data_IF_824224160182
#
_entry.id   IF_824224160182
#
_cell.length_a   1.000
_cell.length_b   1.000
_cell.length_c   1.000
_cell.angle_alpha   90.00
_cell.angle_beta   90.00
_cell.angle_gamma   90.00
#
_symmetry.space_group_name_H-M   'P 1'
#
loop_
_entity.id
_entity.type
_entity.pdbx_description
1 polymer ?
#
# COMPACT_ATOMS: atom_id res chain seq x y z
N UNK A 1 47.55 63.68 21.79
CA UNK A 1 48.07 62.54 20.84
C UNK A 1 47.39 62.91 19.08
N UNK A 2 48.77 63.10 18.86
CA UNK A 2 49.37 63.34 17.22
C UNK A 2 49.33 61.94 16.64
N UNK A 3 48.32 61.69 15.74
CA UNK A 3 48.24 60.18 14.68
C UNK A 3 49.48 60.48 13.62
N UNK A 4 50.06 59.98 13.68
CA UNK A 4 51.73 59.85 13.04
C UNK A 4 51.24 59.32 11.95
N UNK A 5 50.98 59.79 11.11
CA UNK A 5 50.69 59.32 9.72
C UNK A 5 52.05 58.66 9.05
N UNK A 6 52.21 57.55 8.69
CA UNK A 6 52.89 56.77 8.49
C UNK A 6 53.19 57.39 6.58
N UNK A 7 53.56 58.34 5.92
CA UNK A 7 54.25 58.24 4.84
C UNK A 7 54.69 57.35 4.39
N UNK A 8 54.23 56.33 3.80
CA UNK A 8 54.73 55.36 3.19
C UNK A 8 54.95 55.46 1.99
N UNK A 9 57.10 55.83 1.44
CA UNK A 9 57.57 56.49 0.56
C UNK A 9 57.63 55.33 -0.71
N UNK A 10 56.58 55.14 -1.96
CA UNK A 10 56.83 54.19 -2.81
C UNK A 10 58.27 54.72 -3.81
N UNK A 11 59.01 55.56 -3.59
CA UNK A 11 59.83 55.86 -4.42
C UNK A 11 60.69 54.88 -5.08
N UNK A 12 61.59 54.10 -3.74
CA UNK A 12 62.93 53.19 -3.63
C UNK A 12 62.41 51.71 -4.25
N UNK A 13 62.52 51.70 -5.01
CA UNK A 13 63.02 50.40 -6.14
C UNK A 13 62.38 49.04 -5.00
N UNK A 14 63.06 49.22 -4.02
CA UNK A 14 62.76 47.71 -2.99
C UNK A 14 61.55 48.36 -2.06
N UNK A 15 60.71 49.05 -2.04
CA UNK A 15 59.77 49.31 -1.66
C UNK A 15 58.35 49.21 -2.81
N UNK A 16 58.90 48.98 -3.83
CA UNK A 16 58.09 48.75 -5.03
C UNK A 16 57.89 47.55 -5.42
N UNK A 17 59.17 45.94 -4.99
CA UNK A 17 59.02 44.90 -5.25
C UNK A 17 57.72 44.25 -4.54
N UNK A 18 57.17 44.50 -3.05
CA UNK A 18 56.57 44.06 -1.99
C UNK A 18 54.95 44.22 -2.82
N UNK A 19 54.76 45.33 -3.67
CA UNK A 19 53.61 45.92 -4.35
C UNK A 19 53.42 45.16 -5.41
N UNK A 20 54.60 44.92 -6.46
CA UNK A 20 54.56 44.27 -7.44
C UNK A 20 54.49 42.76 -7.43
N UNK A 21 54.49 42.15 -6.48
CA UNK A 21 54.79 40.70 -5.84
C UNK A 21 53.25 40.36 -5.41
N UNK A 22 52.40 41.66 -4.67
CA UNK A 22 51.25 41.22 -4.23
C UNK A 22 50.35 41.72 -5.19
N UNK A 23 50.69 42.21 -6.06
CA UNK A 23 49.60 42.64 -7.58
C UNK A 23 49.84 41.32 -8.29
N UNK A 24 51.10 40.77 -8.17
CA UNK A 24 51.86 39.60 -9.14
C UNK A 24 50.89 38.71 -8.29
N UNK A 25 50.34 38.12 -7.59
CA UNK A 25 49.55 37.15 -6.78
C UNK A 25 48.56 37.22 -6.93
N UNK A 26 47.99 38.38 -6.68
CA UNK A 26 46.54 38.92 -6.97
C UNK A 26 46.09 38.33 -8.41
N UNK A 27 46.48 39.09 -9.60
CA UNK A 27 46.91 38.37 -10.69
C UNK A 27 46.11 37.02 -10.57
N UNK A 28 48.07 36.25 -9.92
CA UNK A 28 47.09 34.94 -10.63
C UNK A 28 46.43 34.10 -9.72
N UNK A 29 45.86 34.36 -7.98
CA UNK A 29 44.72 34.34 -7.89
C UNK A 29 43.63 34.55 -8.41
N UNK A 30 43.38 36.03 -8.76
CA UNK A 30 41.74 36.09 -9.84
C UNK A 30 41.65 35.02 -10.89
N UNK A 31 43.46 34.99 -11.77
CA UNK A 31 43.29 33.49 -12.52
C UNK A 31 42.77 32.40 -12.00
N UNK A 32 43.67 31.56 -11.24
CA UNK A 32 43.42 30.71 -10.55
C UNK A 32 41.44 30.70 -10.70
N UNK A 33 41.04 31.82 -9.56
CA UNK A 33 39.68 31.16 -9.59
C UNK A 33 38.62 31.71 -10.29
N UNK A 34 39.04 32.70 -11.60
CA UNK A 34 37.94 32.27 -12.66
C UNK A 34 37.74 31.36 -13.68
N UNK A 35 39.52 30.75 -13.31
CA UNK A 35 39.07 29.20 -14.27
C UNK A 35 38.76 28.34 -13.58
N UNK A 36 39.02 28.00 -12.35
CA UNK A 36 37.65 27.67 -11.25
C UNK A 36 36.81 27.22 -11.60
N UNK A 37 36.10 28.48 -11.20
CA UNK A 37 34.62 28.85 -11.18
C UNK A 37 33.84 28.69 -12.83
N UNK A 38 34.87 28.77 -13.52
CA UNK A 38 33.91 28.43 -14.97
C UNK A 38 34.30 26.87 -15.21
N UNK A 39 34.96 26.24 -14.65
CA UNK A 39 35.20 24.79 -14.30
C UNK A 39 33.85 23.71 -13.73
N UNK A 40 34.08 24.41 -12.44
CA UNK A 40 32.94 24.09 -11.53
C UNK A 40 31.43 24.06 -12.40
N UNK A 41 31.45 25.64 -13.16
CA UNK A 41 29.78 25.68 -13.94
C UNK A 41 30.03 24.93 -14.92
N UNK A 42 30.87 24.44 -15.36
CA UNK A 42 31.02 23.59 -17.00
C UNK A 42 30.55 22.00 -16.19
N UNK A 43 31.05 21.71 -15.40
CA UNK A 43 30.45 20.41 -14.40
C UNK A 43 29.00 20.28 -13.95
N UNK A 44 28.91 21.50 -13.22
CA UNK A 44 26.90 21.46 -13.43
C UNK A 44 26.09 21.50 -14.75
N UNK A 45 26.59 22.37 -15.42
CA UNK A 45 25.55 22.05 -16.64
C UNK A 45 25.96 21.29 -17.89
N UNK A 46 27.47 20.33 -17.70
CA UNK A 46 27.44 19.08 -19.04
C UNK A 46 26.29 18.19 -18.46
N UNK A 47 25.95 17.80 -17.31
CA UNK A 47 24.64 16.68 -17.34
C UNK A 47 23.46 17.03 -18.15
N UNK A 48 23.31 18.10 -18.59
CA UNK A 48 21.78 18.71 -18.64
C UNK A 48 21.72 18.82 -20.41
N UNK A 49 23.24 19.14 -20.68
CA UNK A 49 23.16 18.85 -22.41
C UNK A 49 23.56 17.04 -23.05
N UNK A 50 23.34 16.22 -22.03
CA UNK A 50 23.90 15.05 -22.38
C UNK A 50 22.47 14.41 -22.75
N UNK A 51 21.27 14.78 -22.62
CA UNK A 51 20.01 14.09 -23.35
C UNK A 51 20.20 14.47 -24.82
N UNK A 52 20.22 16.10 -25.07
CA UNK A 52 20.36 15.97 -27.04
C UNK A 52 21.45 15.95 -27.25
N UNK A 53 22.97 16.12 -26.65
CA UNK A 53 23.68 15.77 -27.87
C UNK A 53 25.01 15.42 -26.32
N UNK A 54 25.07 14.38 -26.41
CA UNK A 54 26.75 13.48 -25.61
C UNK A 54 27.87 13.99 -25.80
N UNK A 55 28.10 13.82 -26.88
CA UNK A 55 29.41 14.45 -28.00
C UNK A 55 29.64 15.56 -26.74
N UNK A 56 28.73 16.25 -26.96
CA UNK A 56 29.12 17.74 -26.41
C UNK A 56 29.13 17.98 -24.60
N UNK A 57 28.00 17.46 -23.93
CA UNK A 57 27.95 16.72 -22.60
C UNK A 57 29.97 16.33 -22.03
N UNK A 58 30.17 15.32 -23.05
CA UNK A 58 31.22 14.91 -22.82
C UNK A 58 32.93 16.19 -22.75
N UNK A 59 32.42 16.39 -24.13
CA UNK A 59 33.93 17.34 -24.36
C UNK A 59 33.31 18.88 -23.11
N UNK A 60 32.52 18.77 -22.72
CA UNK A 60 32.18 20.00 -21.70
C UNK A 60 32.84 19.26 -20.34
N UNK A 61 32.31 18.51 -19.80
CA UNK A 61 32.84 17.71 -18.83
C UNK A 61 34.51 17.54 -18.95
N UNK A 62 34.87 16.99 -20.24
CA UNK A 62 36.62 16.77 -19.98
C UNK A 62 37.71 18.09 -20.03
N UNK A 63 36.40 19.13 -20.65
CA UNK A 63 37.25 20.46 -20.27
C UNK A 63 37.02 21.43 -18.64
N UNK A 64 35.76 20.96 -18.32
CA UNK A 64 35.84 21.32 -17.21
C UNK A 64 36.88 20.84 -15.98
N UNK A 65 36.96 19.38 -16.20
CA UNK A 65 38.30 18.95 -15.51
C UNK A 65 39.70 19.19 -15.73
N UNK A 66 39.67 19.92 -17.13
CA UNK A 66 40.51 20.50 -17.33
C UNK A 66 41.20 21.90 -16.76
N UNK A 67 40.20 22.84 -17.20
CA UNK A 67 40.20 23.97 -16.00
C UNK A 67 40.21 24.06 -14.56
N UNK A 68 39.59 23.16 -14.37
CA UNK A 68 39.30 22.63 -12.48
C UNK A 68 39.83 21.48 -12.29
N UNK A 69 40.99 20.93 -12.43
CA UNK A 69 41.59 19.67 -11.78
C UNK A 69 41.86 19.46 -10.26
N UNK A 70 41.44 20.18 -9.81
CA UNK A 70 41.35 20.16 -8.10
C UNK A 70 39.81 20.40 -7.72
N UNK A 71 38.96 20.28 -8.55
CA UNK A 71 37.19 19.87 -8.27
C UNK A 71 36.97 18.36 -8.19
N UNK A 72 36.51 17.98 -7.06
CA UNK A 72 35.90 16.76 -7.24
C UNK A 72 34.83 16.98 -7.84
N UNK A 73 33.68 17.90 -8.54
CA UNK A 73 32.49 17.85 -9.10
C UNK A 73 32.96 17.27 -10.64
N UNK A 74 34.00 18.48 -10.98
CA UNK A 74 34.36 17.91 -12.64
C UNK A 74 34.91 16.68 -13.17
N UNK A 75 35.66 16.45 -12.24
CA UNK A 75 35.84 14.70 -11.84
C UNK A 75 34.69 14.03 -11.78
N UNK A 76 33.52 14.24 -10.96
CA UNK A 76 32.70 13.11 -10.28
C UNK A 76 31.97 13.39 -11.70
N UNK A 77 31.41 14.34 -12.65
CA UNK A 77 30.58 14.45 -13.22
C UNK A 77 31.10 13.86 -14.66
N UNK A 78 32.52 13.79 -14.98
CA UNK A 78 33.07 12.97 -16.16
C UNK A 78 32.90 11.93 -15.78
N UNK A 79 33.13 11.05 -14.44
CA UNK A 79 33.23 9.76 -14.32
C UNK A 79 31.46 9.32 -14.39
N UNK A 80 30.52 9.86 -14.07
CA UNK A 80 29.17 9.60 -14.44
C UNK A 80 28.57 9.57 -15.62
N UNK A 81 29.36 10.31 -16.29
CA UNK A 81 29.17 10.59 -17.95
C UNK A 81 29.79 9.30 -18.53
N UNK A 82 31.04 8.65 -18.11
CA UNK A 82 31.78 7.72 -18.58
C UNK A 82 30.94 6.47 -17.92
N UNK A 83 30.88 6.48 -17.30
CA UNK A 83 29.01 5.39 -16.63
C UNK A 83 27.98 4.91 -17.55
N UNK A 84 27.14 6.24 -17.73
CA UNK A 84 26.30 6.07 -18.42
C UNK A 84 25.43 4.72 -19.03
N UNK A 85 26.40 3.98 -20.10
CA UNK A 85 26.38 2.93 -20.68
C UNK A 85 26.75 1.70 -19.89
N UNK A 86 27.72 1.71 -19.08
CA UNK A 86 28.14 0.62 -18.74
C UNK A 86 29.28 0.26 -19.53
N UNK A 87 29.71 0.82 -20.67
CA UNK A 87 30.91 0.21 -21.77
C UNK A 87 32.35 -0.23 -20.98
N UNK A 88 32.36 -1.78 -21.23
CA UNK A 88 33.63 -2.26 -20.93
C UNK A 88 34.60 -1.22 -21.17
N UNK A 89 34.90 -1.11 -22.29
CA UNK A 89 35.97 0.14 -22.70
C UNK A 89 35.80 1.32 -21.78
N UNK A 90 34.84 1.83 -21.37
CA UNK A 90 35.07 3.39 -20.76
C UNK A 90 34.80 3.16 -19.43
N UNK A 91 34.52 2.24 -18.64
CA UNK A 91 34.52 1.71 -17.18
C UNK A 91 35.69 2.19 -16.86
N UNK A 92 37.00 2.07 -17.24
CA UNK A 92 38.29 2.06 -16.87
C UNK A 92 38.27 3.56 -16.19
N UNK A 93 38.18 4.08 -17.42
CA UNK A 93 38.09 6.16 -17.52
C UNK A 93 37.44 6.47 -16.18
N UNK A 94 36.19 5.63 -16.13
CA UNK A 94 35.21 6.23 -14.94
C UNK A 94 35.57 5.87 -13.89
N UNK A 95 36.32 4.76 -13.45
CA UNK A 95 36.87 4.17 -12.31
C UNK A 95 37.79 5.59 -11.61
N UNK A 96 39.04 5.68 -13.06
CA UNK A 96 39.82 6.44 -12.38
C UNK A 96 39.69 7.82 -12.48
N UNK A 97 38.77 8.20 -12.84
CA UNK A 97 37.84 9.60 -12.09
C UNK A 97 37.40 9.61 -11.44
N UNK A 98 35.96 8.41 -10.85
CA UNK A 98 36.10 8.47 -9.92
C UNK A 98 37.23 8.27 -8.42
N UNK A 99 38.53 7.64 -8.65
CA UNK A 99 39.54 7.75 -7.91
C UNK A 99 40.02 8.93 -7.85
N UNK A 100 40.05 9.75 -8.20
CA UNK A 100 40.45 11.22 -8.29
C UNK A 100 39.74 12.03 -7.29
N UNK A 101 38.22 12.08 -8.10
CA UNK A 101 37.17 12.89 -7.05
C UNK A 101 37.09 12.07 -5.58
N UNK A 102 37.42 11.04 -5.83
CA UNK A 102 37.47 10.16 -3.90
C UNK A 102 38.50 11.13 -3.34
N UNK A 103 39.43 11.35 -4.10
CA UNK A 103 40.83 11.89 -3.37
C UNK A 103 40.84 13.36 -2.78
N UNK A 104 40.01 14.19 -3.62
CA UNK A 104 39.73 15.20 -3.95
C UNK A 104 38.53 15.53 -2.57
N UNK A 105 37.26 14.93 -2.76
CA UNK A 105 36.68 14.71 -1.70
C UNK A 105 36.12 13.26 -0.84
N UNK A 106 37.21 13.10 0.35
CA UNK A 106 37.10 12.19 0.92
C UNK A 106 36.10 12.09 2.08
N UNK A 107 35.40 12.99 2.50
CA UNK A 107 34.54 12.67 3.21
C UNK A 107 32.85 13.11 2.15
N UNK A 108 32.60 13.27 1.08
CA UNK A 108 31.99 12.90 0.51
C UNK A 108 30.93 11.66 0.51
N UNK A 109 29.79 11.43 0.64
CA UNK A 109 29.46 9.63 0.75
C UNK A 109 29.01 9.58 -0.80
N UNK A 110 28.57 10.69 -1.43
CA UNK A 110 28.07 10.55 -3.16
C UNK A 110 29.36 10.03 -3.93
N UNK A 111 30.34 10.63 -3.70
CA UNK A 111 31.22 10.06 -4.42
C UNK A 111 31.88 8.70 -4.27
N UNK A 112 31.67 8.25 -2.97
CA UNK A 112 32.50 7.20 -2.12
C UNK A 112 30.93 6.10 -3.20
N UNK A 113 29.83 6.91 -3.11
CA UNK A 113 28.48 5.64 -3.21
C UNK A 113 28.53 5.52 -5.10
N UNK A 114 28.86 6.68 -6.05
CA UNK A 114 28.89 6.19 -7.43
C UNK A 114 30.17 5.51 -7.37
N UNK A 115 31.40 5.60 -7.14
CA UNK A 115 32.44 4.70 -7.28
C UNK A 115 32.12 3.30 -6.85
N UNK A 116 31.85 2.93 -5.55
CA UNK A 116 31.38 2.26 -5.12
C UNK A 116 30.33 1.28 -6.23
N UNK A 117 29.28 1.80 -6.86
CA UNK A 117 28.14 1.15 -7.39
C UNK A 117 29.26 1.04 -8.78
N UNK A 118 30.16 1.76 -9.59
CA UNK A 118 30.47 1.67 -10.75
C UNK A 118 31.69 0.54 -10.88
N UNK A 119 32.82 0.51 -9.53
CA UNK A 119 32.67 -0.95 -9.31
C UNK A 119 32.31 -2.38 -9.08
N UNK A 120 31.31 -2.62 -8.50
CA UNK A 120 30.23 -3.18 -8.61
C UNK A 120 29.54 -3.59 -10.18
N UNK A 121 29.68 -2.80 -10.43
CA UNK A 121 29.42 -3.08 -12.39
C UNK A 121 30.30 -3.83 -13.23
N UNK A 122 31.86 -3.38 -12.72
CA UNK A 122 32.60 -3.44 -13.84
C UNK A 122 33.44 -5.11 -13.04
N UNK A 123 33.03 -5.70 -12.56
CA UNK A 123 33.58 -6.86 -11.84
C UNK A 123 33.97 -6.78 -10.63
N UNK A 124 35.06 -5.69 -10.51
CA UNK A 124 35.27 -5.33 -9.17
C UNK A 124 34.36 -5.47 -7.77
N UNK A 125 33.95 -6.08 -7.02
CA UNK A 125 32.54 -6.53 -6.57
C UNK A 125 32.88 -5.90 -5.07
N UNK A 126 34.30 -6.84 -4.32
CA UNK A 126 34.62 -6.47 -3.30
C UNK A 126 34.89 -4.91 -3.17
N UNK A 127 35.79 -4.43 -3.88
CA UNK A 127 36.38 -2.81 -3.98
C UNK A 127 34.91 -1.90 -3.79
N UNK A 128 33.98 -2.11 -4.72
CA UNK A 128 32.62 -2.00 -4.83
C UNK A 128 31.98 -2.08 -3.36
N UNK A 129 32.24 -3.25 -2.91
CA UNK A 129 31.54 -3.07 -1.30
C UNK A 129 32.29 -2.31 -0.44
N UNK A 130 33.91 -2.34 -0.72
CA UNK A 130 34.72 -1.31 0.09
C UNK A 130 34.41 0.19 0.25
N UNK A 131 34.09 0.41 -0.93
CA UNK A 131 33.46 2.10 -1.67
C UNK A 131 31.82 2.26 -0.79
N UNK A 132 31.07 1.43 -0.80
CA UNK A 132 30.22 1.43 -0.91
C UNK A 132 29.80 1.51 0.98
N UNK A 133 30.42 0.40 1.66
CA UNK A 133 30.61 0.80 3.25
C UNK A 133 31.28 2.37 3.83
N UNK A 134 31.95 3.02 2.72
CA UNK A 134 32.81 3.75 3.31
C UNK A 134 31.59 4.80 3.02
N UNK A 135 30.92 4.96 1.78
CA UNK A 135 29.42 5.73 2.18
C UNK A 135 28.32 5.27 2.87
N UNK A 136 28.11 4.55 3.09
CA UNK A 136 27.22 4.06 4.00
C UNK A 136 27.69 4.60 6.00
N UNK A 137 29.06 4.50 6.26
CA UNK A 137 29.76 5.15 7.61
C UNK A 137 29.68 7.07 7.28
N UNK A 138 29.75 6.92 6.31
CA UNK A 138 29.84 8.87 5.78
C UNK A 138 28.06 9.24 5.87
N UNK A 139 27.01 8.55 5.81
CA UNK A 139 25.91 9.33 5.57
C UNK A 139 24.81 7.81 6.34
N UNK A 140 25.07 7.27 7.89
CA UNK A 140 24.34 6.58 7.97
C UNK A 140 22.89 6.77 8.02
N UNK A 141 22.30 7.72 8.31
CA UNK A 141 20.93 7.73 7.87
C UNK A 141 19.76 7.73 6.30
N UNK A 142 21.02 7.37 5.77
CA UNK A 142 20.38 7.86 4.09
C UNK A 142 20.34 6.41 3.81
N UNK A 143 18.76 6.66 3.05
CA UNK A 143 18.94 4.94 2.86
C UNK A 143 19.58 4.57 1.03
N UNK A 144 20.03 5.41 0.03
CA UNK A 144 20.40 4.91 -0.80
C UNK A 144 21.93 4.61 -0.73
N UNK A 145 23.15 4.58 0.03
CA UNK A 145 23.91 4.38 0.04
C UNK A 145 23.88 2.77 0.92
N UNK A 146 22.70 2.27 1.55
CA UNK A 146 22.47 1.22 1.87
C UNK A 146 21.78 0.17 1.12
N UNK A 147 20.59 1.23 0.37
CA UNK A 147 20.28 -0.25 -0.73
C UNK A 147 21.54 -0.64 -2.12
N UNK A 148 22.38 0.61 -2.89
CA UNK A 148 23.64 0.40 -3.35
C UNK A 148 24.46 -0.95 -2.51
N UNK A 149 24.58 -0.61 -1.09
CA UNK A 149 25.81 -2.02 -0.72
C UNK A 149 25.09 -3.44 -0.22
N UNK A 150 23.62 -3.08 -0.49
CA UNK A 150 23.02 -4.18 -0.68
C UNK A 150 22.53 -5.42 -1.92
N UNK A 151 22.91 -4.40 -2.91
CA UNK A 151 22.94 -4.79 -4.02
C UNK A 151 24.37 -5.31 -4.75
N UNK A 152 25.39 -4.64 -4.05
CA UNK A 152 26.68 -5.21 -4.16
C UNK A 152 27.04 -6.52 -3.79
N UNK A 153 26.45 -6.46 -2.48
CA UNK A 153 26.82 -7.87 -1.52
C UNK A 153 25.86 -8.76 -2.23
N UNK A 154 25.10 -8.69 -2.52
CA UNK A 154 24.05 -9.96 -3.59
C UNK A 154 25.08 -10.03 -4.94
N UNK A 155 25.22 -9.13 -5.40
CA UNK A 155 26.72 -10.26 -6.42
C UNK A 155 27.81 -10.13 -5.65
N UNK A 156 28.11 -10.15 -4.87
CA UNK A 156 29.30 -10.78 -3.98
C UNK A 156 28.74 -12.13 -3.49
N UNK A 157 27.69 -12.69 -3.81
CA UNK A 157 27.40 -13.97 -2.74
C UNK A 157 26.95 -13.81 -1.31
N UNK A 158 27.20 -12.43 -1.45
CA UNK A 158 26.68 -12.34 0.00
C UNK A 158 25.44 -11.74 0.76
N UNK A 159 24.62 -12.69 0.79
CA UNK A 159 23.03 -12.54 0.76
C UNK A 159 22.47 -12.12 2.24
N UNK A 160 23.18 -12.96 3.32
CA UNK A 160 22.53 -12.98 5.00
C UNK A 160 23.04 -11.03 5.18
N UNK A 161 23.70 -10.63 4.42
CA UNK A 161 24.55 -9.16 4.58
C UNK A 161 23.83 -8.09 4.07
N UNK A 162 23.32 -8.72 2.68
CA UNK A 162 23.05 -7.73 1.54
C UNK A 162 21.31 -7.27 1.71
N UNK A 163 20.91 -8.85 2.56
CA UNK A 163 19.52 -7.99 3.23
C UNK A 163 19.23 -7.16 4.71
N UNK A 164 20.57 -7.62 4.92
CA UNK A 164 20.49 -6.54 6.25
C UNK A 164 20.50 -5.12 5.82
N UNK A 165 21.08 -4.43 4.63
CA UNK A 165 21.54 -3.66 4.72
C UNK A 165 19.92 -3.37 3.53
N UNK A 166 19.69 -4.27 2.93
CA UNK A 166 18.11 -3.47 1.76
C UNK A 166 17.32 -3.63 3.19
N UNK A 167 17.45 -4.03 4.39
CA UNK A 167 16.16 -4.14 5.05
C UNK A 167 16.49 -2.61 5.97
N UNK A 168 17.49 -1.81 5.92
CA UNK A 168 18.32 -0.73 6.54
C UNK A 168 17.52 -0.02 5.61
N UNK A 169 17.57 -0.12 4.53
CA UNK A 169 17.25 1.26 2.79
C UNK A 169 15.77 0.67 3.28
N UNK A 170 14.69 -0.27 3.81
CA UNK A 170 13.63 0.08 3.22
C UNK A 170 12.98 0.64 4.59
N UNK A 171 13.54 0.53 5.67
CA UNK A 171 13.38 0.98 7.23
C UNK A 171 13.16 2.81 6.76
N UNK A 172 14.15 2.88 6.23
CA UNK A 172 14.23 4.67 6.04
C UNK A 172 13.51 5.15 5.07
N UNK A 173 13.25 4.70 3.68
CA UNK A 173 12.64 4.80 2.85
C UNK A 173 11.39 3.57 2.62
N UNK A 174 10.58 3.71 3.18
CA UNK A 174 9.63 2.60 3.16
C UNK A 174 8.85 1.90 1.56
N UNK A 175 8.53 3.58 1.22
CA UNK A 175 8.08 3.68 0.15
C UNK A 175 8.61 3.14 -0.99
N UNK A 176 10.11 3.90 -1.28
CA UNK A 176 10.73 3.74 -3.03
C UNK A 176 11.56 2.04 -2.39
N UNK A 177 11.92 1.89 -1.62
CA UNK A 177 13.14 0.53 -1.26
C UNK A 177 12.72 -0.51 -0.96
N UNK A 178 11.23 -0.71 -0.68
CA UNK A 178 10.48 -1.81 0.42
C UNK A 178 9.91 -3.22 -0.59
N UNK A 179 9.46 -1.97 -1.67
CA UNK A 179 8.79 -3.12 -2.85
C UNK A 179 9.59 -3.47 -3.94
N UNK A 180 11.13 -3.15 -3.70
CA UNK A 180 12.42 -3.73 -4.85
C UNK A 180 12.92 -4.77 -3.52
N UNK A 181 13.28 -4.22 -2.19
CA UNK A 181 13.30 -5.56 -1.18
C UNK A 181 12.79 -6.85 -1.49
N UNK A 182 11.50 -6.65 -1.53
CA UNK A 182 10.59 -7.55 -1.37
C UNK A 182 10.63 -8.48 -3.10
N UNK A 183 10.75 -7.76 -4.13
CA UNK A 183 10.75 -8.43 -5.52
C UNK A 183 12.47 -8.99 -5.21
N UNK A 184 13.69 -8.55 -4.67
CA UNK A 184 15.32 -8.91 -5.12
C UNK A 184 14.65 -10.22 -3.74
N UNK A 185 14.75 -10.00 -2.83
CA UNK A 185 14.01 -11.17 -1.99
C UNK A 185 13.19 -12.36 -2.71
N UNK A 186 12.45 -12.34 -3.28
CA UNK A 186 11.61 -13.33 -4.03
C UNK A 186 12.43 -13.77 -5.43
N UNK A 187 13.22 -13.20 -6.32
CA UNK A 187 13.84 -13.42 -6.88
C UNK A 187 15.32 -14.47 -6.30
N UNK A 188 15.33 -13.92 -5.99
CA UNK A 188 17.05 -14.42 -4.96
C UNK A 188 16.86 -16.27 -4.36
N UNK A 189 15.44 -15.64 -3.49
CA UNK A 189 15.22 -17.17 -2.61
C UNK A 189 14.55 -17.88 -3.44
N UNK A 190 13.91 -18.02 -4.85
CA UNK A 190 13.03 -18.67 -5.39
C UNK A 190 11.95 -18.78 -4.92
N UNK A 191 11.40 -18.02 -4.59
CA UNK A 191 9.82 -18.45 -3.91
C UNK A 191 10.38 -18.59 -2.42
N UNK A 192 11.38 -19.04 -1.79
CA UNK A 192 11.23 -19.82 -0.43
C UNK A 192 10.87 -19.01 0.61
N UNK A 193 9.28 -19.04 1.00
CA UNK A 193 8.92 -17.98 2.09
C UNK A 193 9.51 -17.86 2.93
N UNK A 194 9.90 -18.97 3.80
CA UNK A 194 10.76 -18.79 5.43
C UNK A 194 11.74 -17.74 4.78
N UNK A 195 13.16 -17.78 3.89
CA UNK A 195 13.79 -17.11 3.27
C UNK A 195 13.33 -15.52 2.95
N UNK A 196 12.49 -15.32 2.23
CA UNK A 196 11.98 -14.03 2.16
C UNK A 196 11.04 -13.31 3.13
N UNK A 197 10.88 -13.68 4.26
CA UNK A 197 10.15 -13.28 5.51
C UNK A 197 11.72 -12.61 5.81
N UNK A 198 12.57 -13.64 6.71
CA UNK A 198 14.18 -13.41 7.08
C UNK A 198 14.54 -12.42 6.03
N UNK A 199 14.40 -12.21 4.88
CA UNK A 199 15.32 -11.14 4.46
C UNK A 199 14.09 -10.53 4.30
N UNK A 200 13.03 -9.79 4.28
CA UNK A 200 12.06 -8.58 3.97
C UNK A 200 12.24 -7.94 5.75
N UNK A 201 12.33 -9.02 6.42
CA UNK A 201 12.54 -8.15 7.95
C UNK A 201 10.99 -9.05 9.08
N UNK A 202 11.26 -9.03 9.89
CA UNK A 202 10.46 -9.60 11.07
C UNK A 202 9.74 -8.93 11.71
N UNK A 203 9.72 -7.37 11.21
CA UNK A 203 8.87 -6.51 12.16
C UNK A 203 6.97 -6.64 11.22
N UNK A 204 6.12 -6.24 12.33
CA UNK A 204 4.85 -6.53 12.47
C UNK A 204 4.38 -5.86 11.14
N UNK A 205 5.13 -4.59 10.79
CA UNK A 205 4.60 -3.80 9.62
C UNK A 205 5.24 -4.37 8.48
N UNK A 206 6.31 -5.06 8.37
CA UNK A 206 7.10 -5.40 7.43
C UNK A 206 6.30 -6.77 6.55
N UNK A 207 5.90 -7.95 7.93
CA UNK A 207 4.96 -8.75 7.90
C UNK A 207 3.57 -8.24 7.07
N UNK A 208 3.01 -7.46 7.58
CA UNK A 208 1.98 -6.75 6.91
C UNK A 208 1.96 -6.53 5.59
N UNK A 209 3.08 -5.32 5.20
CA UNK A 209 3.15 -4.86 3.65
C UNK A 209 3.54 -6.52 3.02
N UNK A 210 4.11 -7.50 2.94
CA UNK A 210 4.22 -8.55 2.67
C UNK A 210 2.90 -9.20 2.29
N UNK A 211 1.92 -8.93 3.46
CA UNK A 211 0.66 -10.01 3.19
C UNK A 211 -0.04 -8.95 1.72
N UNK A 212 0.21 -7.75 1.84
CA UNK A 212 -0.26 -7.00 0.72
C UNK A 212 0.31 -7.10 -0.87
N UNK A 213 2.07 -7.47 -0.24
CA UNK A 213 2.52 -8.33 -1.88
C UNK A 213 2.04 -9.88 -2.29
N UNK A 214 1.87 -10.27 -1.48
CA UNK A 214 1.29 -11.90 -1.49
C UNK A 214 -0.03 -12.03 -2.25
N UNK A 215 -0.78 -10.99 -1.68
CA UNK A 215 -2.36 -10.81 -1.98
C UNK A 215 -2.11 -9.84 -4.09
N UNK A 216 -1.30 -9.06 -3.80
CA UNK A 216 -0.98 -8.73 -5.24
C UNK A 216 -0.39 -9.80 -6.37
N UNK A 217 -0.09 -10.56 -5.75
CA UNK A 217 0.10 -11.94 -6.38
C UNK A 217 -0.31 -13.07 -6.62
N UNK A 218 -1.70 -12.87 -5.74
CA UNK A 218 -2.14 -14.17 -5.86
C UNK A 218 -2.02 -15.71 -5.01
N UNK A 219 -1.33 -15.10 -4.19
CA UNK A 219 -0.69 -16.09 -3.02
C UNK A 219 -0.78 -16.02 -1.67
N UNK A 220 -2.38 -16.19 -1.76
CA UNK A 220 -3.58 -16.18 -1.01
C UNK A 220 -2.64 -17.03 0.22
N UNK A 221 -3.10 -18.55 0.17
CA UNK A 221 -2.33 -19.11 1.73
C UNK A 221 -0.99 -18.47 1.81
N UNK A 222 -0.02 -18.26 1.12
CA UNK A 222 0.93 -17.86 2.01
C UNK A 222 1.14 -16.02 2.57
N UNK A 223 0.02 -15.77 1.78
CA UNK A 223 -0.51 -14.29 2.41
C UNK A 223 -1.17 -14.84 3.74
N UNK A 224 -1.77 -15.73 4.06
CA UNK A 224 -2.62 -16.24 4.94
C UNK A 224 -1.41 -16.99 6.46
N UNK A 225 -0.82 -17.31 5.92
CA UNK A 225 0.29 -18.04 6.71
C UNK A 225 1.28 -16.88 7.33
N UNK A 226 1.81 -15.73 6.42
CA UNK A 226 1.85 -14.79 7.09
C UNK A 226 0.95 -13.76 7.67
N UNK A 227 0.16 -13.62 7.90
CA UNK A 227 -0.95 -12.99 8.67
C UNK A 227 -1.15 -13.80 10.29
N UNK A 228 -1.22 -14.88 9.85
CA UNK A 228 -1.58 -15.96 11.01
C UNK A 228 -0.07 -15.68 11.88
N UNK A 229 0.72 -15.48 11.91
CA UNK A 229 2.29 -15.28 12.19
C UNK A 229 2.31 -14.17 13.07
N UNK A 230 1.14 -13.04 13.15
CA UNK A 230 1.32 -12.14 13.30
C UNK A 230 0.62 -12.45 14.94
N UNK A 231 0.48 -11.57 16.32
CA UNK A 231 -0.07 -11.66 17.38
C UNK A 231 -1.11 -11.19 17.27
N UNK A 232 -2.28 -11.44 18.22
CA UNK A 232 -3.89 -10.56 18.20
C UNK A 232 -3.90 -9.11 18.21
N UNK A 233 -2.75 -8.71 19.03
CA UNK A 233 -2.08 -7.25 18.80
C UNK A 233 -1.76 -6.74 17.60
N UNK A 234 -0.79 -7.16 17.63
CA UNK A 234 -0.16 -6.97 15.79
C UNK A 234 -1.29 -6.96 14.50
N UNK A 235 -1.91 -7.82 14.58
CA UNK A 235 -2.96 -8.01 13.76
C UNK A 235 -3.99 -6.65 13.34
N UNK A 236 -4.04 -6.60 14.74
CA UNK A 236 -5.65 -5.41 15.26
C UNK A 236 -4.69 -3.79 14.68
N UNK A 237 -3.54 -3.95 15.31
CA UNK A 237 -2.19 -2.60 14.52
C UNK A 237 -2.34 -2.46 13.00
N UNK A 238 -2.38 -3.50 12.39
CA UNK A 238 -2.25 -3.47 11.21
C UNK A 238 -3.34 -4.26 10.25
N UNK A 239 -4.72 -3.46 10.56
CA UNK A 239 -5.74 -3.79 10.43
C UNK A 239 -5.99 -3.46 8.78
N UNK A 240 -5.16 -2.38 7.76
CA UNK A 240 -5.18 -2.07 6.64
C UNK A 240 -4.79 -3.46 5.64
N UNK A 241 -3.75 -3.85 5.97
CA UNK A 241 -2.83 -5.24 5.46
C UNK A 241 -3.98 -6.15 5.48
N UNK A 242 -4.94 -6.89 7.08
CA UNK A 242 -5.83 -7.66 7.09
C UNK A 242 -7.19 -7.49 6.12
N UNK A 243 -7.52 -6.37 6.23
CA UNK A 243 -8.63 -5.33 5.82
C UNK A 243 -8.71 -6.05 3.92
N UNK A 244 -7.09 -5.75 3.64
CA UNK A 244 -7.22 -5.91 2.35
C UNK A 244 -7.15 -7.60 2.20
N UNK A 245 -6.23 -8.31 2.57
CA UNK A 245 -6.61 -9.57 2.53
C UNK A 245 -7.93 -10.67 2.54
N UNK A 246 -8.55 -9.83 3.78
CA UNK A 246 -9.97 -10.87 3.41
C UNK A 246 -10.82 -10.11 2.70
N UNK A 247 -10.83 -9.11 1.71
CA UNK A 247 -11.75 -8.55 0.98
C UNK A 247 -11.16 -9.75 -0.52
N UNK A 248 -9.80 -9.34 -0.48
CA UNK A 248 -9.97 -10.88 -2.13
C UNK A 248 -9.60 -12.02 -1.58
N UNK A 249 -9.85 -12.33 -0.65
CA UNK A 249 -10.60 -14.25 -0.06
C UNK A 249 -12.21 -13.86 -0.20
N UNK A 250 -12.71 -13.17 0.10
CA UNK A 250 -13.81 -12.69 -0.07
C UNK A 250 -14.73 -13.29 -1.53
N UNK A 251 -13.16 -12.30 -2.20
CA UNK A 251 -13.73 -11.97 -3.55
C UNK A 251 -13.59 -13.71 -4.31
N UNK A 252 -12.86 -13.96 -3.79
CA UNK A 252 -12.26 -15.57 -4.17
C UNK A 252 -13.21 -16.75 -4.01
N UNK A 253 -14.58 -16.06 -3.37
CA UNK A 253 -15.33 -17.38 -2.58
C UNK A 253 -14.98 -18.17 -1.35
N UNK A 254 -13.86 -17.50 -0.62
CA UNK A 254 -13.35 -18.15 0.68
C UNK A 254 -13.97 -17.26 2.05
N UNK A 255 -14.73 -17.38 2.10
CA UNK A 255 -15.83 -16.69 2.99
C UNK A 255 -15.52 -17.38 4.60
N UNK A 256 -15.14 -18.21 4.69
CA UNK A 256 -14.84 -18.59 6.32
C UNK A 256 -13.36 -18.29 6.21
N UNK A 257 -12.29 -17.91 5.48
CA UNK A 257 -11.05 -17.59 5.79
C UNK A 257 -11.21 -15.83 5.91
N UNK A 258 -12.05 -15.32 5.37
CA UNK A 258 -12.56 -13.78 5.02
C UNK A 258 -13.09 -13.40 5.94
N UNK A 259 -13.73 -14.42 6.94
CA UNK A 259 -14.34 -13.80 7.75
C UNK A 259 -13.80 -13.91 9.07
N UNK A 260 -12.47 -14.69 9.35
CA UNK A 260 -11.83 -15.08 10.12
C UNK A 260 -10.45 -13.78 10.30
N UNK A 261 -9.99 -13.53 9.07
CA UNK A 261 -9.21 -12.37 8.83
C UNK A 261 -10.00 -11.03 9.40
N UNK A 262 -10.84 -11.11 8.65
CA UNK A 262 -11.60 -9.70 9.15
C UNK A 262 -12.05 -9.34 10.53
N UNK A 263 -12.44 -10.29 11.45
CA UNK A 263 -12.98 -10.55 12.70
C UNK A 263 -11.03 -10.04 13.58
N UNK A 264 -10.25 -11.04 12.66
CA UNK A 264 -8.56 -10.91 13.91
C UNK A 264 -7.76 -9.10 13.01
N UNK A 265 -8.72 -8.56 12.39
CA UNK A 265 -8.59 -7.20 12.20
C UNK A 265 -9.26 -6.19 12.16
N UNK A 266 -9.97 -6.64 13.32
CA UNK A 266 -10.56 -5.41 14.37
C UNK A 266 -11.97 -5.52 13.98
N UNK A 267 -12.50 -6.59 12.69
CA UNK A 267 -14.36 -5.93 12.31
C UNK A 267 -14.45 -6.62 13.66
N UNK A 268 -16.18 -5.84 13.90
CA UNK A 268 -16.52 -5.62 14.80
C UNK A 268 -17.83 -6.65 14.35
N UNK A 269 -18.73 -7.16 15.75
CA UNK A 269 -20.02 -8.16 15.65
C UNK A 269 -20.14 -8.80 14.57
N UNK A 270 -19.40 -9.61 13.89
CA UNK A 270 -19.50 -10.86 12.72
C UNK A 270 -18.93 -11.97 13.75
N UNK A 271 -19.48 -13.35 13.14
CA UNK A 271 -19.53 -14.59 13.79
C UNK A 271 -19.97 -15.09 12.72
N UNK A 272 -19.11 -16.80 12.99
CA UNK A 272 -19.85 -17.58 11.81
C UNK A 272 -21.12 -18.12 11.98
N UNK A 273 -22.17 -18.25 10.68
CA UNK A 273 -23.41 -18.77 11.10
C UNK A 273 -23.96 -17.96 11.88
N UNK A 274 -23.70 -16.24 12.18
CA UNK A 274 -24.55 -15.36 12.63
C UNK A 274 -24.75 -14.31 11.64
N UNK A 275 -26.45 -13.72 11.43
CA UNK A 275 -26.41 -12.50 10.87
C UNK A 275 -26.03 -11.10 11.93
N UNK A 276 -24.94 -10.46 11.40
CA UNK A 276 -24.54 -9.37 12.27
C UNK A 276 -25.22 -8.34 12.13
N UNK A 277 -24.89 -7.48 13.38
CA UNK A 277 -26.10 -6.41 13.19
C UNK A 277 -27.70 -6.79 13.07
N UNK A 278 -28.12 -7.59 12.96
CA UNK A 278 -29.63 -8.31 13.12
C UNK A 278 -30.76 -7.26 13.58
N UNK A 279 -30.17 -6.43 14.48
CA UNK A 279 -31.14 -5.67 14.98
C UNK A 279 -31.44 -4.59 14.59
N UNK A 280 -30.16 -3.81 13.70
CA UNK A 280 -29.88 -2.76 13.50
C UNK A 280 -29.57 -1.51 14.05
N UNK A 281 -28.92 -2.25 15.19
CA UNK A 281 -28.03 -1.22 16.19
C UNK A 281 -26.88 -0.20 16.13
N UNK A 282 -25.70 -0.85 14.68
CA UNK A 282 -25.20 -0.20 14.61
C UNK A 282 -25.33 0.55 13.04
N UNK A 283 -24.85 1.18 12.52
CA UNK A 283 -24.74 1.98 11.57
C UNK A 283 -24.64 0.99 10.07
N UNK A 284 -25.41 1.15 8.84
CA UNK A 284 -25.40 0.74 7.54
C UNK A 284 -25.65 1.76 6.68
N UNK A 285 -24.88 0.59 5.39
CA UNK A 285 -24.95 1.30 4.25
C UNK A 285 -23.81 1.87 4.14
N UNK A 286 -22.57 1.75 4.34
CA UNK A 286 -21.05 2.44 4.29
C UNK A 286 -20.57 1.63 3.14
N UNK A 287 -19.94 2.45 1.71
CA UNK A 287 -19.53 1.26 1.12
C UNK A 287 -17.81 0.74 1.22
N UNK A 288 -17.69 -0.41 1.22
CA UNK A 288 -16.48 -0.83 1.16
C UNK A 288 -16.22 -0.99 2.57
N UNK A 289 -16.34 -0.45 3.47
CA UNK A 289 -16.11 -0.61 5.22
C UNK A 289 -16.19 -2.15 5.68
N UNK A 290 -17.37 -2.82 5.08
CA UNK A 290 -18.01 -3.99 5.80
C UNK A 290 -18.46 -5.12 5.05
N UNK A 291 -17.22 -5.64 5.08
CA UNK A 291 -17.79 -7.38 3.62
C UNK A 291 -18.85 -8.02 4.19
N UNK A 292 -18.87 -8.23 5.75
CA UNK A 292 -20.24 -8.95 6.12
C UNK A 292 -21.03 -8.52 6.85
N UNK A 293 -21.50 -7.11 7.28
CA UNK A 293 -22.39 -6.46 7.52
C UNK A 293 -23.45 -6.21 6.41
N UNK A 294 -24.49 -5.43 7.00
CA UNK A 294 -25.74 -4.98 5.84
C UNK A 294 -25.18 -3.78 4.94
N UNK A 295 -25.15 -4.49 3.53
CA UNK A 295 -25.05 -3.92 2.36
C UNK A 295 -26.08 -2.89 2.20
N UNK A 296 -26.19 -1.38 1.33
CA UNK A 296 -27.04 -0.99 1.44
C UNK A 296 -26.71 -0.22 0.22
N UNK A 297 -27.73 -0.34 -1.13
CA UNK A 297 -27.03 0.58 -2.30
C UNK A 297 -28.14 1.56 -2.20
N UNK A 298 -28.40 2.36 -3.21
CA UNK A 298 -28.92 3.21 -3.71
C UNK A 298 -30.00 3.02 -4.59
N UNK A 299 -31.36 3.05 -4.11
CA UNK A 299 -32.89 3.04 -4.91
C UNK A 299 -33.34 3.97 -5.33
N UNK A 300 -33.37 4.38 -6.36
CA UNK A 300 -34.35 5.29 -6.33
C UNK A 300 -36.24 5.74 -6.60
N UNK A 301 -36.67 3.96 -5.93
CA UNK A 301 -38.09 3.93 -6.13
C UNK A 301 -37.99 3.99 -4.53
N UNK A 302 -37.38 3.67 -3.43
CA UNK A 302 -37.25 3.29 -2.36
C UNK A 302 -36.29 4.35 -1.42
N UNK A 303 -36.55 4.80 -0.15
CA UNK A 303 -35.87 5.56 0.43
C UNK A 303 -35.41 4.24 1.48
N UNK A 304 -33.97 3.69 2.02
CA UNK A 304 -33.72 2.77 3.46
C UNK A 304 -32.76 3.35 4.22
N UNK A 305 -33.45 3.52 5.78
CA UNK A 305 -32.80 4.34 6.50
C UNK A 305 -32.83 3.31 7.63
N UNK A 306 -32.19 4.01 9.19
CA UNK A 306 -32.39 3.14 10.16
C UNK A 306 -33.33 4.64 10.70
N UNK A 307 -34.65 3.42 11.71
CA UNK A 307 -35.36 4.39 12.19
C UNK A 307 -35.54 4.45 13.85
N UNK A 308 -35.74 5.29 14.50
CA UNK A 308 -35.44 4.90 16.46
C UNK A 308 -36.50 5.37 16.85
N UNK A 309 -37.79 5.38 16.07
CA UNK A 309 -39.07 5.61 16.22
C UNK A 309 -39.82 4.12 16.34
N UNK A 310 -39.51 3.33 15.71
CA UNK A 310 -39.92 1.95 15.23
C UNK A 310 -38.84 1.02 15.71
N UNK A 311 -39.02 0.72 17.17
CA UNK A 311 -37.74 -0.62 16.98
C UNK A 311 -38.95 -1.63 17.63
N UNK A 312 -38.42 -3.69 17.15
CA UNK A 312 -39.11 -4.07 18.08
C UNK A 312 -37.68 -4.49 19.35
N UNK A 313 -37.00 -4.68 18.90
CA UNK A 313 -35.57 -5.23 19.77
C UNK A 313 -34.55 -4.10 19.81
N UNK A 314 -34.20 -3.69 20.87
CA UNK A 314 -33.01 -2.61 21.00
C UNK A 314 -33.61 -1.29 20.63
N UNK A 315 -32.85 -0.54 19.94
CA UNK A 315 -33.38 1.08 19.77
C UNK A 315 -33.33 1.47 18.41
N UNK A 316 -33.64 0.73 17.29
CA UNK A 316 -33.20 0.87 15.82
C UNK A 316 -33.80 0.15 14.89
N UNK A 317 -34.40 -0.25 14.24
CA UNK A 317 -34.73 -0.66 12.84
C UNK A 317 -34.61 -0.64 11.91
N UNK A 318 -34.20 -1.28 10.96
CA UNK A 318 -34.19 -1.03 9.23
C UNK A 318 -35.61 -0.71 8.41
N UNK A 319 -35.89 0.57 8.14
CA UNK A 319 -36.95 1.31 7.08
C UNK A 319 -36.52 1.61 6.37
N UNK A 320 -38.15 0.63 5.14
CA UNK A 320 -37.86 0.71 3.87
C UNK A 320 -39.46 1.51 3.52
N UNK A 321 -39.13 2.95 2.82
CA UNK A 321 -40.28 3.60 2.56
C UNK A 321 -40.05 3.63 1.01
N UNK A 322 -41.45 3.32 0.72
CA UNK A 322 -42.03 3.10 -1.19
C UNK A 322 -43.12 4.30 -1.38
N UNK A 323 -42.19 4.92 -2.81
CA UNK A 323 -43.39 5.73 -3.20
C UNK A 323 -43.45 5.96 -4.50
N UNK A 324 -43.55 4.72 -5.28
CA UNK A 324 -43.75 4.26 -6.59
C UNK A 324 -44.76 4.03 -7.33
N UNK A 325 -44.90 4.55 -8.76
CA UNK A 325 -46.14 4.62 -8.85
C UNK A 325 -46.01 3.69 -10.22
N UNK A 326 -44.72 3.14 -10.49
CA UNK A 326 -44.49 2.22 -11.51
C UNK A 326 -44.12 0.45 -11.46
N UNK A 327 -43.58 -0.20 -11.94
CA UNK A 327 -42.79 -1.52 -11.62
C UNK A 327 -41.32 -1.02 -10.78
N UNK A 328 -41.10 -1.58 -9.81
CA UNK A 328 -40.34 -1.45 -8.88
C UNK A 328 -39.73 -3.04 -8.76
N UNK A 329 -38.49 -3.30 -9.07
CA UNK A 329 -37.25 -4.30 -8.55
C UNK A 329 -36.73 -3.82 -7.70
N UNK A 330 -36.69 -4.87 -6.37
CA UNK A 330 -35.89 -3.59 -5.44
C UNK A 330 -35.02 -5.15 -4.91
N UNK A 331 -33.66 -5.25 -4.91
CA UNK A 331 -32.24 -5.64 -4.22
C UNK A 331 -31.77 -5.28 -3.18
N UNK A 332 -31.91 -4.12 -2.99
CA UNK A 332 -30.60 -3.07 -2.61
C UNK A 332 -30.30 -3.23 -0.84
N UNK A 333 -30.94 -4.13 -0.32
CA UNK A 333 -30.58 -4.41 1.30
C UNK A 333 -30.16 -5.87 1.45
N UNK A 334 -28.91 -6.26 1.65
CA UNK A 334 -28.26 -7.79 1.89
C UNK A 334 -27.41 -7.65 2.79
N UNK A 335 -27.14 -9.45 3.63
CA UNK A 335 -26.17 -9.01 3.95
C UNK A 335 -25.55 -10.22 3.55
N UNK A 336 -24.07 -10.79 3.45
CA UNK A 336 -23.88 -12.34 3.25
C UNK A 336 -23.16 -12.76 4.87
N UNK A 337 -23.80 -14.15 5.05
CA UNK A 337 -23.52 -14.89 6.18
C UNK A 337 -23.03 -16.27 5.78
N UNK A 338 -21.39 -15.86 6.70
CA UNK A 338 -21.23 -17.71 6.59
C UNK A 338 -21.83 -18.38 7.28
N UNK A 339 -21.61 -19.78 6.41
CA UNK A 339 -22.80 -20.73 6.72
C UNK A 339 -21.77 -22.29 6.72
N UNK A 340 -22.04 -23.49 7.23
CA UNK A 340 -21.95 -24.69 7.03
C UNK A 340 -22.47 -25.23 5.69
N UNK A 341 -21.78 -25.93 5.01
CA UNK A 341 -22.32 -26.99 3.95
C UNK A 341 -23.26 -27.89 4.35
N UNK A 342 -24.35 -28.51 3.56
CA UNK A 342 -24.52 -29.98 3.76
C UNK A 342 -25.86 -29.24 5.25
N UNK A 343 -26.10 -28.05 5.58
CA UNK A 343 -26.58 -27.45 7.24
C UNK A 343 -28.08 -27.14 6.92
N UNK A 344 -28.75 -27.18 7.78
CA UNK A 344 -30.05 -27.01 7.64
C UNK A 344 -30.60 -25.80 8.58
N UNK A 345 -31.07 -24.74 8.47
CA UNK A 345 -30.95 -23.41 8.76
C UNK A 345 -32.43 -22.72 9.05
N UNK A 346 -32.64 -22.48 10.01
CA UNK A 346 -33.90 -21.43 10.01
C UNK A 346 -33.31 -20.09 10.33
N UNK A 347 -33.76 -19.02 9.35
CA UNK A 347 -33.47 -17.63 9.70
C UNK A 347 -35.36 -17.12 9.92
N UNK A 348 -34.91 -16.12 11.31
CA UNK A 348 -36.07 -15.42 11.70
C UNK A 348 -35.91 -14.03 12.15
N UNK A 349 -36.81 -13.39 12.09
CA UNK A 349 -36.84 -11.64 12.18
C UNK A 349 -38.25 -11.06 12.09
N UNK A 350 -38.19 -10.10 12.76
CA UNK A 350 -39.63 -9.51 12.54
C UNK A 350 -40.31 -8.60 11.84
N UNK A 351 -40.89 -7.84 11.38
CA UNK A 351 -41.77 -7.34 10.00
C UNK A 351 -42.29 -6.65 10.40
N UNK A 352 -42.52 -5.15 10.46
CA UNK A 352 -44.01 -4.72 10.82
C UNK A 352 -44.57 -3.69 9.40
N UNK A 353 -45.41 -3.15 9.12
CA UNK A 353 -45.75 -2.42 7.90
C UNK A 353 -46.92 -1.09 7.66
N UNK A 354 -47.14 -0.35 7.38
CA UNK A 354 -47.43 0.82 7.67
C UNK A 354 -48.62 1.86 6.36
N UNK A 355 -49.39 1.26 6.31
CA UNK A 355 -50.16 1.87 5.01
C UNK A 355 -49.59 0.99 3.71
N UNK A 356 -49.29 0.50 4.19
CA UNK A 356 -48.33 -0.42 2.86
C UNK A 356 -49.40 -1.11 2.21
N UNK A 357 -49.02 -0.62 0.83
CA UNK A 357 -50.54 -0.76 -0.63
C UNK A 357 -49.68 -1.43 -1.82
N UNK A 358 -49.48 -2.67 -2.16
CA UNK A 358 -48.94 -2.66 -3.26
C UNK A 358 -49.45 -4.35 -3.72
N UNK A 359 -49.87 -4.51 -4.95
CA UNK A 359 -49.85 -6.04 -5.87
C UNK A 359 -48.70 -7.02 -5.46
N UNK A 360 -47.41 -6.73 -5.17
CA UNK A 360 -46.59 -7.82 -4.84
C UNK A 360 -45.29 -6.81 -3.99
N UNK A 361 -45.47 -7.30 -2.68
CA UNK A 361 -44.79 -7.03 -1.83
C UNK A 361 -43.20 -7.92 -1.54
N UNK A 362 -42.30 -7.36 -0.38
CA UNK A 362 -41.11 -7.05 -0.37
C UNK A 362 -41.23 -9.04 0.05
N UNK A 363 -40.15 -10.06 0.10
CA UNK A 363 -39.97 -11.09 0.56
C UNK A 363 -38.33 -11.10 0.86
N UNK A 364 -37.91 -11.95 1.74
CA UNK A 364 -36.55 -12.16 2.38
C UNK A 364 -36.52 -13.43 1.49
N UNK A 365 -35.11 -13.42 0.78
CA UNK A 365 -34.77 -14.47 -0.19
C UNK A 365 -33.52 -14.95 0.56
N UNK A 366 -33.09 -16.18 0.62
CA UNK A 366 -31.80 -17.03 0.93
C UNK A 366 -31.13 -17.25 -0.59
N UNK A 367 -30.00 -16.86 -1.01
CA UNK A 367 -29.40 -17.34 -2.15
C UNK A 367 -28.01 -18.38 -1.75
N UNK A 368 -27.58 -19.07 -2.56
CA UNK A 368 -25.94 -19.20 -1.82
C UNK A 368 -25.04 -18.01 -2.32
N UNK A 369 -23.86 -17.59 -2.17
CA UNK A 369 -23.22 -16.94 -2.36
C UNK A 369 -22.68 -16.78 -3.92
N UNK A 370 -22.13 -18.01 -4.01
CA UNK A 370 -21.71 -18.37 -5.58
C UNK A 370 -22.57 -18.52 -6.49
N UNK A 371 -24.22 -18.58 -6.28
CA UNK A 371 -24.97 -18.26 -7.15
C UNK A 371 -26.72 -18.49 -6.62
N UNK A 372 -27.24 -16.83 -6.34
CA UNK A 372 -27.92 -16.47 -5.52
C UNK A 372 -29.35 -17.54 -6.62
N UNK A 373 -29.37 -18.26 -8.03
CA UNK A 373 -30.39 -18.48 -8.55
C UNK A 373 -30.07 -20.01 -8.54
N UNK A 374 -31.44 -21.17 -8.32
CA UNK A 374 -31.62 -20.95 -7.31
C UNK A 374 -32.12 -20.76 -6.35
N UNK A 375 -32.84 -19.64 -5.26
CA UNK A 375 -33.03 -19.62 -4.10
C UNK A 375 -32.70 -20.94 -3.30
N UNK A 376 -31.81 -20.89 -2.50
CA UNK A 376 -32.40 -22.20 -0.97
C UNK A 376 -33.20 -21.61 -0.25
N UNK A 377 -33.94 -20.40 -0.01
CA UNK A 377 -35.37 -20.30 0.75
C UNK A 377 -35.75 -19.11 0.57
N UNK A 378 -37.08 -18.98 0.61
CA UNK A 378 -38.09 -17.31 0.67
C UNK A 378 -38.65 -17.67 1.49
N UNK A 379 -39.47 -16.17 1.90
CA UNK A 379 -40.24 -15.87 2.95
C UNK A 379 -41.35 -15.80 2.15
N UNK A 380 -42.89 -16.15 3.03
CA UNK A 380 -43.92 -15.40 2.55
C UNK A 380 -43.84 -14.27 2.27
N UNK A 381 -44.66 -13.51 1.37
CA UNK A 381 -44.63 -12.00 1.17
C UNK A 381 -44.80 -11.21 2.26
N UNK A 382 -44.75 -9.82 2.47
CA UNK A 382 -45.08 -9.22 3.22
C UNK A 382 -46.50 -8.72 3.71
N UNK A 383 -46.69 -8.95 5.13
CA UNK A 383 -48.53 -8.17 4.51
C UNK A 383 -48.96 -7.13 4.26
N UNK A 384 -50.15 -6.50 3.11
CA UNK A 384 -50.37 -5.32 3.05
C UNK A 384 -51.09 -4.82 4.11
N UNK A 385 -51.41 -3.51 4.46
CA UNK A 385 -52.13 -2.50 5.34
C UNK A 385 -51.13 -2.04 6.08
N UNK A 386 -51.60 -1.66 7.39
CA UNK A 386 -51.08 -1.89 8.59
C UNK A 386 -51.15 -2.61 9.67
N UNK A 387 -49.90 -3.30 9.86
CA UNK A 387 -49.54 -4.73 10.46
C UNK A 387 -48.64 -4.59 11.76
N UNK A 388 -48.81 -4.21 12.87
CA UNK A 388 -47.72 -4.19 13.96
C UNK A 388 -46.94 -5.25 13.57
N UNK A 389 -45.82 -5.51 14.57
CA UNK A 389 -44.63 -6.69 14.39
C UNK A 389 -45.08 -8.07 14.30
N UNK A 390 -44.40 -8.69 13.54
CA UNK A 390 -45.12 -9.85 12.76
C UNK A 390 -43.76 -10.84 13.21
N UNK A 391 -43.19 -11.99 13.54
CA UNK A 391 -42.35 -12.74 13.18
C UNK A 391 -42.50 -13.42 12.12
N UNK A 392 -41.59 -13.60 11.35
CA UNK A 392 -41.34 -14.80 9.90
C UNK A 392 -40.24 -15.42 9.93
N UNK A 393 -40.39 -16.53 9.46
CA UNK A 393 -39.13 -17.76 9.56
C UNK A 393 -38.92 -17.98 8.31
N UNK A 394 -37.42 -18.37 7.63
CA UNK A 394 -37.50 -19.27 6.66
C UNK A 394 -36.70 -20.18 6.62
N UNK A 395 -36.78 -21.38 6.40
CA UNK A 395 -35.83 -23.01 6.57
C UNK A 395 -35.59 -22.90 5.39
N UNK A 396 -34.14 -23.26 5.53
CA UNK A 396 -33.17 -23.84 4.21
C UNK A 396 -32.15 -24.61 4.26
N UNK A 397 -31.52 -25.29 3.16
CA UNK A 397 -30.47 -26.61 3.30
C UNK A 397 -29.30 -25.99 2.56
N UNK A 398 -28.20 -25.94 2.97
CA UNK A 398 -27.09 -25.44 2.21
C UNK A 398 -26.78 -26.64 1.66
N UNK A 399 -26.14 -26.59 0.61
CA UNK A 399 -25.52 -27.27 -1.05
C UNK A 399 -24.03 -28.06 -0.47
N UNK A 400 -23.90 -28.59 -0.66
CA UNK A 400 -22.46 -29.61 -0.25
C UNK A 400 -21.27 -28.46 -0.38
N UNK A 401 -21.96 -27.76 -1.33
CA UNK A 401 -20.25 -26.70 -1.59
C UNK A 401 -20.72 -25.01 -1.23
N UNK A 402 -21.73 -25.09 -0.22
CA UNK A 402 -22.36 -23.40 -0.20
C UNK A 402 -21.17 -23.17 0.98
N UNK A 403 -20.31 -22.68 1.20
CA UNK A 403 -19.51 -21.80 2.28
C UNK A 403 -20.62 -20.49 2.40
N UNK A 404 -21.04 -20.06 2.26
CA UNK A 404 -21.68 -19.11 2.50
C UNK A 404 -23.64 -18.39 1.72
N UNK A 405 -23.95 -17.92 2.72
CA UNK A 405 -25.33 -17.08 1.87
C UNK A 405 -25.79 -15.48 2.06
N UNK A 406 -26.74 -15.50 1.24
CA UNK A 406 -26.71 -13.75 0.92
C UNK A 406 -27.89 -14.01 1.22
N UNK A 407 -28.57 -13.19 2.48
CA UNK A 407 -29.85 -13.19 3.15
C UNK A 407 -30.45 -11.40 1.95
N UNK A 408 -31.41 -11.72 1.46
CA UNK A 408 -31.75 -10.63 0.40
C UNK A 408 -33.03 -9.93 0.85
N UNK A 409 -33.23 -8.84 0.93
CA UNK A 409 -34.48 -8.15 0.68
C UNK A 409 -35.43 -8.34 -0.65
N UNK A 410 -35.81 -8.68 -0.92
CA UNK A 410 -36.55 -8.95 -2.50
C UNK A 410 -37.52 -8.78 -2.95
N UNK A 411 -38.13 -7.77 -3.90
CA UNK A 411 -39.15 -7.42 -4.21
C UNK A 411 -38.91 -7.84 -5.77
N UNK A 412 -39.91 -8.43 -6.36
CA UNK A 412 -39.96 -9.35 -7.44
C UNK A 412 -41.04 -8.08 -8.53
N UNK A 413 -40.36 -7.67 -9.54
CA UNK A 413 -41.80 -7.44 -10.44
C UNK A 413 -43.00 -7.72 -10.54
N UNK A 414 -44.00 -7.10 -10.55
CA UNK A 414 -45.36 -8.11 -10.83
C UNK A 414 -45.60 -8.33 -12.63
N UNK A 415 -46.28 -9.12 -13.05
CA UNK A 415 -46.57 -9.50 -14.14
C UNK A 415 -47.17 -8.50 -15.28
N UNK A 416 -47.74 -7.51 -14.73
CA UNK A 416 -48.60 -6.92 -15.32
C UNK A 416 -48.25 -5.06 -15.19
N UNK A 417 -48.20 -4.66 -15.76
CA UNK A 417 -47.83 -3.34 -16.93
C UNK A 417 -47.78 -2.29 -15.62
N UNK A 418 -48.01 -2.27 -14.72
CA UNK A 418 -47.90 -1.43 -13.27
C UNK A 418 -48.32 -2.38 -12.00
N UNK A 419 -46.92 -1.81 -11.22
CA UNK A 419 -47.47 -2.38 -10.00
C UNK A 419 -46.46 -2.38 -8.80
N UNK A 420 -47.68 -0.81 -8.50
CA UNK A 420 -46.77 0.28 -7.64
C UNK A 420 -47.25 -0.13 -6.25
N UNK A 421 -46.16 0.71 -5.23
CA UNK A 421 -45.66 0.20 -4.09
C UNK A 421 -45.87 1.40 -3.45
N UNK A 422 -47.20 1.72 -2.45
CA UNK A 422 -46.84 2.88 -1.20
C UNK A 422 -46.81 2.29 0.20
N UNK A 423 -45.80 3.20 0.94
CA UNK A 423 -46.44 2.99 1.94
C UNK A 423 -44.64 2.33 2.76
N UNK A 424 -44.64 2.11 4.16
CA UNK A 424 -43.62 1.70 4.94
C UNK A 424 -43.70 0.44 5.23
N UNK A 425 -42.61 -0.29 5.45
CA UNK A 425 -41.88 -1.70 6.12
C UNK A 425 -40.22 -1.35 6.87
N UNK A 426 -40.98 -1.77 8.18
CA UNK A 426 -39.70 -2.07 9.06
C UNK A 426 -38.91 -3.80 9.40
N UNK A 427 -37.93 -3.95 9.35
CA UNK A 427 -37.17 -5.35 9.93
C UNK A 427 -36.25 -4.77 10.94
N UNK A 428 -36.63 -5.90 11.86
CA UNK A 428 -35.58 -5.71 12.92
C UNK A 428 -35.32 -7.76 13.35
N UNK A 429 -34.31 -8.16 14.44
CA UNK A 429 -33.89 -9.10 14.67
C UNK A 429 -34.04 -10.16 14.08
N UNK A 430 -33.01 -9.71 13.05
CA UNK A 430 -32.15 -11.22 12.04
C UNK A 430 -31.70 -11.59 12.71
N UNK A 431 -31.88 -13.20 12.68
CA UNK A 431 -31.52 -14.60 13.30
C UNK A 431 -31.35 -15.33 13.28
N UNK A 432 -30.05 -16.15 12.30
CA UNK A 432 -29.76 -17.75 12.52
C UNK A 432 -29.48 -18.51 12.77
N UNK A 433 -29.84 -19.79 13.02
CA UNK A 433 -30.19 -20.55 13.94
C UNK A 433 -30.54 -22.07 13.06
N UNK A 434 -29.22 -23.03 13.39
CA UNK A 434 -29.23 -24.23 13.08
C UNK A 434 -30.46 -25.30 13.32
N UNK A 435 -31.17 -25.65 11.84
CA UNK A 435 -32.45 -26.57 12.54
C UNK A 435 -31.94 -27.78 12.60
N UNK A 436 -31.82 -28.18 14.31
CA UNK A 436 -31.02 -29.78 14.85
C UNK A 436 -30.42 -30.03 15.72
N UNK A 437 -30.00 -28.86 16.25
CA UNK A 437 -28.64 -28.41 17.40
C UNK A 437 -29.49 -28.37 18.92
N UNK A 438 -29.75 -29.38 19.67
CA UNK A 438 -30.15 -29.10 20.89
C UNK A 438 -29.75 -27.65 21.46
N UNK A 439 -30.51 -26.87 22.16
CA UNK A 439 -30.48 -26.00 22.70
C UNK A 439 -29.57 -25.73 23.52
N UNK A 440 -28.34 -24.75 23.14
CA UNK A 440 -27.71 -24.70 24.55
C UNK A 440 -28.12 -23.77 25.64
N UNK A 441 -29.05 -24.11 26.48
CA UNK A 441 -29.33 -23.33 27.29
C UNK A 441 -28.28 -22.35 27.77
N UNK A 442 -29.18 -20.80 27.79
CA UNK A 442 -28.02 -19.89 28.08
C UNK A 442 -27.72 -19.61 29.29
N UNK A 443 -26.58 -19.89 30.11
CA UNK A 443 -26.76 -19.27 31.70
C UNK A 443 -25.54 -18.15 31.68
#
# INVERSE_FOLDING_TARGET
>A
MAEQIALINVRPVWARVPLALFALFALFASWHAARWGIGDTMAEYAPVTYATDPTAAFETAEAAARLAPDDPLAHLTLARLYRVDFDPEELPRALAEYERASALATNDYLVWMEMGRARAASGDVEGGVAALRRAVALAPYYAEPRWHLGNALLRAGRDDEAFAELRRAADADPERYRPQTFNLAWQVYNQNMPRVIKAVGNTPAARAQLVGVLVGRNRLDDALAVWSSLSAQERREQAEAGAGLARTLYDHGQYHRALQVFGEAGGQGVAPEAVSNGGFELDIGQPGSQLFQWQVTAAPSAQVALDTRAAHGGRRSLRLLFNAAGQVDFRNVWQMVAVQPSTRYRLTYFVRTDDLRSAATLTVVIGDAASETPALGQSAPVPTGTNDWQQAAVEFMTAAKTEAVIVRLVRAGCPEESCPIFGKIWYDDFDLQRSGGRAAAAR
#
